data_IF_114436898345
#
_entry.id   IF_114436898345
#
_cell.length_a   1.000
_cell.length_b   1.000
_cell.length_c   1.000
_cell.angle_alpha   90.00
_cell.angle_beta   90.00
_cell.angle_gamma   90.00
#
_symmetry.space_group_name_H-M   'P 1'
#
loop_
_entity.id
_entity.type
_entity.pdbx_description
1 polymer ?
#
# COMPACT_ATOMS: atom_id res chain seq x y z
N UNK A 1 17.63 -7.03 31.78
CA UNK A 1 17.88 -7.11 30.61
C UNK A 1 16.71 -8.64 30.54
N UNK A 2 16.05 -8.51 29.51
CA UNK A 2 15.24 -9.84 28.87
C UNK A 2 16.04 -10.99 28.33
N UNK A 3 16.07 -11.91 28.33
CA UNK A 3 16.98 -13.21 27.80
C UNK A 3 16.08 -13.98 26.88
N UNK A 4 16.59 -14.37 25.74
CA UNK A 4 15.82 -14.69 24.60
C UNK A 4 15.79 -16.77 25.02
N UNK A 5 15.86 -17.29 25.96
CA UNK A 5 15.76 -18.06 26.88
C UNK A 5 14.21 -18.42 27.66
N UNK A 6 14.51 -16.64 27.94
CA UNK A 6 13.21 -16.58 29.31
C UNK A 6 11.80 -15.98 28.66
N UNK A 7 12.13 -16.06 27.08
CA UNK A 7 11.19 -15.67 26.48
C UNK A 7 9.83 -16.61 25.68
N UNK A 8 8.92 -16.56 26.91
CA UNK A 8 7.41 -16.79 25.88
C UNK A 8 6.88 -16.95 25.03
N UNK A 9 7.96 -16.33 23.87
CA UNK A 9 7.42 -16.12 22.61
C UNK A 9 7.48 -17.38 22.02
N UNK A 10 8.83 -18.12 22.03
CA UNK A 10 9.60 -19.10 21.51
C UNK A 10 8.24 -20.48 20.60
N UNK A 11 6.93 -20.22 21.62
CA UNK A 11 6.10 -21.23 21.74
C UNK A 11 5.41 -21.08 20.68
N UNK A 12 5.22 -19.86 20.78
CA UNK A 12 3.76 -19.21 19.29
C UNK A 12 4.14 -19.81 17.79
N UNK A 13 3.22 -20.00 16.91
CA UNK A 13 3.91 -21.07 15.90
C UNK A 13 3.99 -19.12 15.38
N UNK A 14 4.52 -19.42 14.21
CA UNK A 14 4.94 -18.06 12.84
C UNK A 14 4.73 -18.43 12.07
N UNK A 15 3.41 -17.62 11.31
CA UNK A 15 2.59 -18.07 10.44
C UNK A 15 3.73 -17.34 8.64
N UNK A 16 4.06 -15.98 8.86
CA UNK A 16 4.62 -15.32 8.05
C UNK A 16 5.01 -14.13 8.70
N UNK A 17 6.01 -13.72 7.70
CA UNK A 17 7.00 -12.24 7.88
C UNK A 17 6.84 -11.11 7.14
N UNK A 18 6.42 -10.02 7.65
CA UNK A 18 6.57 -8.58 6.71
C UNK A 18 7.05 -7.51 7.41
N UNK A 19 7.96 -7.16 6.34
CA UNK A 19 8.56 -5.68 6.59
C UNK A 19 8.24 -4.58 7.25
N UNK A 20 7.93 -3.56 8.03
CA UNK A 20 6.98 -2.37 7.99
C UNK A 20 8.19 -1.11 9.02
N UNK A 21 8.13 -0.25 7.99
CA UNK A 21 9.10 1.38 8.33
C UNK A 21 8.18 1.88 9.52
N UNK A 22 9.80 2.15 10.25
CA UNK A 22 9.70 2.72 11.47
C UNK A 22 10.47 3.97 11.18
N UNK A 23 9.75 4.93 11.19
CA UNK A 23 10.33 6.70 10.60
C UNK A 23 11.28 7.07 11.98
N UNK A 24 10.66 6.82 12.97
CA UNK A 24 11.57 7.02 14.06
C UNK A 24 12.76 6.34 14.36
N UNK A 25 13.16 5.41 13.71
CA UNK A 25 14.60 4.61 13.99
C UNK A 25 15.08 4.36 12.53
N UNK A 26 14.40 4.90 11.35
CA UNK A 26 15.08 4.81 9.83
C UNK A 26 15.39 3.80 9.38
N UNK A 27 14.05 2.95 10.17
CA UNK A 27 14.50 0.98 9.57
C UNK A 27 13.34 0.41 9.57
N UNK A 28 13.76 -0.47 8.85
CA UNK A 28 12.51 -1.43 8.15
C UNK A 28 12.64 -2.68 9.45
N UNK A 29 11.52 -2.16 10.16
CA UNK A 29 11.34 -3.31 11.09
C UNK A 29 10.73 -5.20 10.42
N UNK A 30 11.30 -6.17 10.96
CA UNK A 30 10.31 -6.91 10.58
C UNK A 30 9.22 -7.33 11.54
N UNK A 31 7.94 -7.94 10.42
CA UNK A 31 6.89 -8.14 11.63
C UNK A 31 6.86 -9.48 11.57
N UNK A 32 5.87 -10.50 12.31
CA UNK A 32 5.91 -11.93 12.52
C UNK A 32 4.70 -11.89 12.36
N UNK A 33 3.47 -12.56 12.15
CA UNK A 33 2.01 -13.31 11.94
C UNK A 33 2.01 -14.90 13.00
N UNK A 34 1.28 -14.56 13.56
CA UNK A 34 1.12 -15.25 14.69
C UNK A 34 0.28 -16.36 14.74
N UNK A 35 0.26 -17.47 14.88
CA UNK A 35 -1.08 -18.30 15.27
C UNK A 35 -1.81 -17.92 16.53
N UNK A 36 -3.11 -17.60 16.61
CA UNK A 36 -3.72 -17.63 18.31
C UNK A 36 -4.65 -18.56 18.17
N UNK A 37 -4.27 -19.94 17.50
CA UNK A 37 -5.28 -21.29 17.60
C UNK A 37 -6.94 -20.68 16.72
N UNK A 38 -7.50 -20.75 18.40
CA UNK A 38 -9.51 -19.88 17.77
C UNK A 38 -9.28 -18.49 17.42
N UNK A 39 -8.57 -17.56 17.73
CA UNK A 39 -8.17 -16.14 17.22
C UNK A 39 -7.85 -16.05 15.98
N UNK A 40 -8.25 -14.87 15.00
CA UNK A 40 -7.56 -14.44 13.48
C UNK A 40 -5.76 -14.32 14.23
N UNK A 41 -5.09 -14.83 13.12
CA UNK A 41 -4.03 -14.21 13.21
C UNK A 41 -3.28 -13.44 13.58
N UNK A 42 -2.21 -12.49 14.61
CA UNK A 42 -1.75 -10.91 14.81
C UNK A 42 -0.57 -10.70 14.31
N UNK A 43 -0.25 -9.58 13.98
CA UNK A 43 0.79 -9.16 13.66
C UNK A 43 1.58 -8.52 15.01
N UNK A 44 2.87 -8.58 14.94
CA UNK A 44 3.73 -8.47 16.24
C UNK A 44 4.91 -8.45 15.78
N UNK A 45 5.84 -7.34 16.24
CA UNK A 45 7.29 -7.12 16.11
C UNK A 45 8.24 -8.73 16.04
N UNK A 46 9.13 -8.86 15.34
CA UNK A 46 9.77 -10.04 15.18
C UNK A 46 10.93 -9.80 15.79
N UNK A 47 11.24 -10.72 17.05
CA UNK A 47 12.51 -10.41 17.63
C UNK A 47 13.59 -11.77 16.80
N UNK A 48 15.09 -11.48 17.07
CA UNK A 48 15.64 -12.65 16.70
C UNK A 48 16.88 -12.43 18.46
N UNK A 49 17.54 -13.82 17.96
CA UNK A 49 18.65 -14.11 18.95
C UNK A 49 19.53 -13.52 18.77
N UNK A 50 20.35 -12.65 19.31
CA UNK A 50 21.80 -11.95 19.40
C UNK A 50 22.84 -13.12 20.25
N UNK A 51 23.96 -12.21 20.55
CA UNK A 51 25.26 -13.05 21.53
C UNK A 51 24.83 -13.28 22.64
N UNK A 52 24.99 -13.78 23.20
CA UNK A 52 24.51 -14.29 24.59
C UNK A 52 23.07 -13.94 25.37
N UNK A 53 22.55 -14.55 24.89
CA UNK A 53 20.85 -14.73 25.27
C UNK A 53 20.62 -13.24 25.11
N UNK A 54 21.20 -12.20 24.06
CA UNK A 54 20.47 -11.13 24.04
C UNK A 54 19.47 -11.40 23.14
N UNK A 55 18.09 -10.62 23.25
CA UNK A 55 16.95 -10.42 22.15
C UNK A 55 17.10 -9.12 21.44
N UNK A 56 17.46 -9.00 20.47
CA UNK A 56 17.42 -8.23 19.49
C UNK A 56 16.12 -8.27 18.41
N UNK A 57 15.94 -6.93 17.77
CA UNK A 57 14.97 -6.70 16.85
C UNK A 57 15.45 -6.96 15.42
N UNK A 58 14.53 -7.72 14.79
CA UNK A 58 14.75 -8.08 13.09
C UNK A 58 14.36 -7.12 12.45
N UNK A 59 15.69 -6.25 12.23
CA UNK A 59 15.87 -5.22 11.40
C UNK A 59 16.66 -4.75 10.11
N UNK A 60 16.07 -4.13 9.25
CA UNK A 60 17.28 -4.08 8.12
C UNK A 60 16.90 -2.56 7.72
N UNK A 61 18.06 -1.76 6.71
CA UNK A 61 18.47 -0.53 6.30
C UNK A 61 17.82 -0.11 5.60
N UNK A 62 17.04 -0.89 4.62
CA UNK A 62 16.27 -0.31 3.44
C UNK A 62 15.11 -1.70 2.93
N UNK A 63 14.07 -1.45 1.97
CA UNK A 63 12.97 -1.57 2.04
C UNK A 63 13.05 -2.77 0.92
N UNK A 64 14.11 -2.93 0.17
CA UNK A 64 14.52 -4.08 -0.69
C UNK A 64 15.35 -4.89 0.27
N UNK A 65 16.06 -5.12 1.13
CA UNK A 65 16.58 -5.86 1.92
C UNK A 65 15.74 -6.90 2.52
N UNK A 66 14.99 -5.72 2.96
CA UNK A 66 13.89 -6.39 3.99
C UNK A 66 12.62 -7.08 3.33
N UNK A 67 12.58 -6.41 2.37
CA UNK A 67 11.09 -7.39 1.50
C UNK A 67 12.10 -8.39 1.45
N UNK A 68 13.54 -8.59 0.47
CA UNK A 68 14.26 -9.86 0.08
C UNK A 68 14.48 -10.88 1.19
N UNK A 69 14.29 -10.38 2.38
CA UNK A 69 14.68 -10.95 3.94
C UNK A 69 13.05 -12.07 4.02
N UNK A 70 12.03 -11.30 3.63
CA UNK A 70 11.17 -12.07 4.03
C UNK A 70 9.97 -12.36 2.94
N UNK A 71 10.73 -12.68 1.69
CA UNK A 71 10.89 -13.30 1.11
C UNK A 71 11.25 -14.68 0.65
N UNK A 72 12.65 -14.49 1.04
CA UNK A 72 13.64 -15.68 1.85
C UNK A 72 12.95 -16.55 2.83
N UNK A 73 12.48 -15.92 3.71
CA UNK A 73 11.79 -16.68 5.06
C UNK A 73 10.49 -17.18 5.22
N UNK A 74 9.40 -16.53 4.04
CA UNK A 74 7.92 -17.09 3.92
C UNK A 74 7.99 -18.28 3.25
N UNK A 75 8.30 -18.89 2.59
CA UNK A 75 8.09 -20.55 1.92
C UNK A 75 8.91 -21.58 2.79
N UNK A 76 10.07 -20.99 3.70
CA UNK A 76 9.98 -21.62 4.96
C UNK A 76 8.90 -21.96 5.53
N UNK A 77 8.07 -21.03 6.63
CA UNK A 77 7.08 -21.15 6.92
C UNK A 77 6.20 -21.57 6.70
N UNK A 78 5.44 -21.02 5.13
CA UNK A 78 4.71 -22.27 4.62
C UNK A 78 4.87 -23.57 4.64
N UNK A 79 6.08 -24.00 4.43
CA UNK A 79 6.54 -25.78 4.45
C UNK A 79 5.94 -26.16 5.73
N UNK A 80 6.57 -25.21 7.24
CA UNK A 80 5.85 -25.68 8.36
C UNK A 80 4.60 -25.67 8.37
N UNK A 81 3.77 -25.28 8.15
CA UNK A 81 2.53 -24.97 8.04
C UNK A 81 2.27 -26.01 7.56
N UNK A 82 2.21 -26.24 6.23
CA UNK A 82 2.18 -27.21 5.65
C UNK A 82 2.35 -28.58 6.27
N UNK A 83 3.04 -28.60 6.95
CA UNK A 83 3.85 -30.29 7.62
C UNK A 83 3.46 -30.26 8.76
N UNK A 84 2.81 -29.29 9.49
CA UNK A 84 1.89 -29.39 10.64
C UNK A 84 0.71 -30.42 10.81
N UNK A 85 0.63 -31.54 11.71
CA UNK A 85 -0.41 -32.01 12.37
C UNK A 85 -1.39 -31.83 12.64
N UNK A 86 -2.43 -30.84 12.16
CA UNK A 86 -3.79 -30.02 12.32
C UNK A 86 -4.18 -30.93 11.22
N UNK A 87 -6.00 -30.19 11.19
CA UNK A 87 -7.20 -30.59 10.87
C UNK A 87 -6.90 -30.35 9.41
N UNK A 88 -7.05 -30.89 8.40
CA UNK A 88 -6.72 -30.43 6.81
C UNK A 88 -7.71 -29.27 6.73
N UNK A 89 -9.11 -28.87 7.44
CA UNK A 89 -9.79 -27.57 7.00
C UNK A 89 -9.45 -26.65 7.78
N UNK A 90 -8.66 -26.75 9.21
CA UNK A 90 -7.96 -25.83 9.65
C UNK A 90 -6.72 -24.92 9.15
N UNK A 91 -6.10 -26.00 8.50
CA UNK A 91 -4.59 -25.76 7.65
C UNK A 91 -4.94 -24.82 6.74
N UNK A 92 -6.04 -25.74 6.02
CA UNK A 92 -6.67 -24.30 4.73
C UNK A 92 -7.07 -23.04 5.04
N UNK A 93 -7.58 -22.99 5.82
CA UNK A 93 -7.98 -22.01 6.48
C UNK A 93 -6.84 -21.00 7.14
N UNK A 94 -6.07 -21.54 7.49
CA UNK A 94 -4.73 -20.65 8.01
C UNK A 94 -3.85 -20.27 6.95
N UNK A 95 -3.71 -21.41 5.96
CA UNK A 95 -2.57 -20.88 4.63
C UNK A 95 -3.64 -19.53 4.14
N UNK A 96 -5.07 -19.77 3.92
CA UNK A 96 -5.77 -18.62 3.04
C UNK A 96 -5.55 -16.86 3.69
N UNK A 97 -5.68 -17.25 5.47
CA UNK A 97 -5.59 -16.37 6.12
C UNK A 97 -4.46 -15.64 5.93
N UNK A 98 -3.23 -16.24 5.63
CA UNK A 98 -1.84 -16.00 5.79
C UNK A 98 -1.53 -14.92 4.45
N UNK A 99 -1.91 -15.67 2.89
CA UNK A 99 -1.90 -14.94 2.23
C UNK A 99 -2.60 -14.17 1.92
N UNK A 100 -3.96 -13.68 2.17
CA UNK A 100 -4.52 -12.37 2.62
C UNK A 100 -3.77 -11.63 3.16
N UNK A 101 -3.02 -11.61 4.62
CA UNK A 101 -2.49 -11.04 5.45
C UNK A 101 -1.24 -10.58 5.01
N UNK A 102 -0.35 -11.53 4.02
CA UNK A 102 0.31 -10.94 3.18
C UNK A 102 0.15 -10.00 2.27
N UNK A 103 -0.99 -10.39 1.20
CA UNK A 103 -1.35 -9.58 0.22
C UNK A 103 -1.73 -7.99 0.58
N UNK A 104 -2.69 -8.21 1.72
CA UNK A 104 -3.19 -6.56 2.28
C UNK A 104 -2.06 -5.73 2.48
N UNK A 105 -1.21 -6.50 2.85
CA UNK A 105 0.38 -5.69 3.45
C UNK A 105 1.46 -5.26 2.76
N UNK A 106 1.54 -5.93 1.65
CA UNK A 106 1.96 -5.95 0.37
C UNK A 106 1.71 -4.42 -0.64
N UNK A 107 0.32 -3.97 -0.72
CA UNK A 107 -0.97 -3.60 -1.12
C UNK A 107 -0.76 -2.34 -1.00
N UNK A 108 -0.78 -2.11 0.64
CA UNK A 108 -0.93 -1.44 1.50
C UNK A 108 0.39 0.07 1.40
N UNK A 109 1.88 -1.08 1.08
CA UNK A 109 3.27 -0.26 0.89
C UNK A 109 3.23 -0.13 -0.28
N UNK A 110 2.35 -0.58 -1.51
CA UNK A 110 2.99 -0.14 -2.83
C UNK A 110 2.04 0.67 -3.13
N UNK A 111 0.77 0.98 -2.84
CA UNK A 111 -0.35 2.37 -2.63
C UNK A 111 0.67 3.39 -2.80
N UNK A 112 1.70 3.21 -1.23
CA UNK A 112 1.98 4.66 -0.64
C UNK A 112 3.68 4.84 -1.30
N UNK A 113 3.60 3.61 -1.96
CA UNK A 113 5.23 3.77 -2.94
C UNK A 113 4.74 4.25 -4.32
N UNK A 114 3.79 4.35 -4.82
CA UNK A 114 3.02 5.22 -5.79
C UNK A 114 2.42 6.27 -5.52
N UNK A 115 1.76 6.94 -4.41
CA UNK A 115 1.47 7.53 -3.98
C UNK A 115 2.61 8.76 -4.00
N UNK A 116 3.80 8.00 -3.64
CA UNK A 116 5.20 8.86 -3.49
C UNK A 116 5.64 9.52 -4.52
N UNK A 117 5.85 8.33 -5.67
CA UNK A 117 6.47 8.62 -6.52
C UNK A 117 5.10 9.59 -7.72
N UNK A 118 4.06 9.42 -7.72
CA UNK A 118 3.20 10.25 -8.28
C UNK A 118 3.14 11.76 -7.53
N UNK A 119 3.48 12.02 -5.89
CA UNK A 119 3.71 13.33 -5.54
C UNK A 119 4.68 14.01 -5.99
N UNK A 120 6.09 13.19 -5.96
CA UNK A 120 7.37 13.66 -6.81
C UNK A 120 7.36 14.14 -8.21
N UNK A 121 6.28 13.66 -9.02
CA UNK A 121 6.14 13.44 -10.38
C UNK A 121 5.02 15.12 -10.44
N UNK A 122 4.46 15.27 -9.84
CA UNK A 122 3.40 16.65 -9.53
C UNK A 122 4.26 17.70 -9.86
N UNK A 123 5.38 17.87 -8.61
CA UNK A 123 6.18 18.84 -8.16
C UNK A 123 7.56 18.73 -8.73
N UNK A 124 7.99 17.64 -10.02
CA UNK A 124 8.88 17.96 -10.47
C UNK A 124 9.63 19.23 -11.32
N UNK A 125 8.90 20.08 -11.40
CA UNK A 125 8.77 21.22 -12.44
C UNK A 125 8.92 22.27 -11.34
N UNK A 126 9.09 21.95 -9.72
CA UNK A 126 8.47 23.04 -9.02
C UNK A 126 9.87 24.01 -9.04
N UNK A 127 9.70 25.00 -8.30
CA UNK A 127 11.30 26.00 -8.29
C UNK A 127 11.44 25.40 -6.49
N UNK A 128 13.10 25.20 -6.39
CA UNK A 128 13.38 24.67 -5.57
C UNK A 128 14.12 25.87 -5.15
N UNK A 129 13.47 25.85 -3.54
CA UNK A 129 14.09 27.19 -2.88
C UNK A 129 15.36 27.29 -2.29
N UNK A 130 16.26 28.38 -2.54
CA UNK A 130 17.35 28.44 -2.17
C UNK A 130 17.45 28.40 -0.69
N UNK A 131 18.64 27.92 -0.22
CA UNK A 131 19.28 27.63 1.38
C UNK A 131 19.33 29.59 2.13
N UNK A 132 19.92 30.23 1.56
CA UNK A 132 19.25 31.53 1.83
C UNK A 132 17.62 31.95 1.85
N UNK A 133 16.96 31.47 0.98
CA UNK A 133 15.57 31.81 0.78
C UNK A 133 15.13 31.80 1.94
N UNK A 134 15.36 30.84 2.67
CA UNK A 134 14.93 29.96 3.65
C UNK A 134 14.06 31.14 4.34
N UNK A 135 12.93 31.44 5.07
CA UNK A 135 12.83 31.55 6.41
C UNK A 135 13.05 30.68 7.74
N UNK A 136 13.60 31.04 8.96
CA UNK A 136 13.64 30.04 10.03
C UNK A 136 13.56 31.08 10.84
N UNK A 137 12.99 30.15 12.50
CA UNK A 137 13.30 31.31 13.21
C UNK A 137 14.89 30.86 14.48
N UNK A 138 15.54 31.74 14.67
CA UNK A 138 16.57 31.73 15.48
C UNK A 138 17.61 30.20 15.55
N UNK A 139 16.18 29.47 16.88
CA UNK A 139 16.43 27.91 16.93
C UNK A 139 16.35 27.24 15.95
N UNK A 140 16.21 27.20 14.70
CA UNK A 140 16.31 26.46 13.82
C UNK A 140 17.14 26.57 12.65
N UNK A 141 17.77 27.61 13.03
CA UNK A 141 18.99 27.93 11.90
C UNK A 141 20.03 26.90 11.35
N UNK A 142 20.24 26.14 12.60
CA UNK A 142 21.35 24.81 12.68
C UNK A 142 21.03 24.08 11.86
N UNK A 143 19.50 23.82 11.40
CA UNK A 143 19.18 23.02 10.20
C UNK A 143 19.04 23.44 8.78
N UNK A 144 18.99 24.71 8.59
CA UNK A 144 18.50 25.06 7.18
C UNK A 144 19.54 24.66 5.86
N UNK A 145 20.75 24.03 5.92
CA UNK A 145 21.49 23.08 4.97
C UNK A 145 20.63 21.84 4.63
N UNK A 146 20.25 21.03 5.66
CA UNK A 146 19.67 20.12 5.72
C UNK A 146 18.40 20.32 5.59
N UNK A 147 17.31 21.09 5.70
CA UNK A 147 16.16 21.55 5.28
C UNK A 147 16.53 22.08 3.57
N UNK A 148 17.17 22.79 3.10
CA UNK A 148 17.28 22.88 1.96
C UNK A 148 17.73 21.91 1.08
N UNK A 149 18.55 20.84 1.55
CA UNK A 149 18.76 19.67 1.08
C UNK A 149 17.41 19.02 0.77
N UNK A 150 16.69 18.77 1.26
CA UNK A 150 15.20 18.05 1.64
C UNK A 150 14.45 19.12 0.32
N UNK A 151 14.18 20.01 0.86
CA UNK A 151 13.19 20.56 -0.23
C UNK A 151 13.61 20.44 -1.72
N UNK A 152 14.92 20.23 -2.02
CA UNK A 152 15.57 20.52 -3.17
C UNK A 152 15.19 18.67 -3.95
N UNK A 153 14.66 17.96 -2.69
CA UNK A 153 14.11 16.56 -3.22
C UNK A 153 12.51 16.91 -3.04
N UNK A 154 12.11 17.79 -2.57
CA UNK A 154 10.69 17.50 -2.27
C UNK A 154 10.39 19.04 -1.53
N UNK A 155 10.16 20.26 -2.98
CA UNK A 155 9.96 21.00 -2.64
C UNK A 155 8.63 21.81 -1.91
N UNK A 156 7.53 20.81 -1.63
CA UNK A 156 6.25 20.98 -1.39
C UNK A 156 5.90 20.65 0.00
N UNK A 157 7.05 20.01 0.19
CA UNK A 157 7.04 19.81 1.80
C UNK A 157 6.86 20.49 2.99
N UNK A 158 5.96 20.42 3.60
CA UNK A 158 5.20 21.77 5.02
C UNK A 158 6.19 20.90 6.42
N UNK A 159 6.75 19.74 6.30
CA UNK A 159 7.29 19.14 7.49
C UNK A 159 8.73 18.53 6.92
N UNK A 160 9.20 18.96 8.05
CA UNK A 160 10.74 18.54 7.79
C UNK A 160 11.45 17.55 8.69
N UNK A 161 11.42 16.18 8.57
CA UNK A 161 12.42 15.50 10.01
C UNK A 161 14.06 15.89 10.24
N UNK A 162 14.52 16.23 11.10
CA UNK A 162 15.85 16.16 11.02
C UNK A 162 16.78 15.84 12.39
N UNK A 163 18.29 15.00 12.16
CA UNK A 163 18.41 14.41 13.44
C UNK A 163 19.29 13.62 12.60
N UNK A 164 20.80 13.78 13.00
CA UNK A 164 22.01 12.69 13.15
C UNK A 164 22.91 13.34 13.65
N UNK A 165 22.91 13.38 15.06
CA UNK A 165 24.36 13.30 15.85
C UNK A 165 24.63 12.21 16.59
N UNK A 166 25.59 11.26 16.78
CA UNK A 166 26.07 9.97 17.44
C UNK A 166 24.85 9.03 17.78
N UNK A 167 25.58 8.35 18.74
CA UNK A 167 24.93 6.93 19.35
C UNK A 167 22.87 7.20 19.65
N UNK A 168 22.97 8.41 19.55
CA UNK A 168 21.35 8.69 20.83
C UNK A 168 20.51 9.16 19.42
N UNK A 169 19.47 8.63 19.17
CA UNK A 169 18.40 9.22 18.26
C UNK A 169 17.34 10.22 18.86
N UNK A 170 18.16 11.47 18.56
CA UNK A 170 17.13 12.63 18.99
C UNK A 170 17.23 13.42 17.54
N UNK A 171 15.66 12.92 17.33
CA UNK A 171 15.34 13.66 15.79
C UNK A 171 14.20 14.75 16.52
N UNK A 172 14.38 15.79 15.35
CA UNK A 172 13.36 17.14 15.65
C UNK A 172 12.46 16.90 14.25
N UNK A 173 11.38 17.52 14.53
CA UNK A 173 10.56 17.78 13.49
C UNK A 173 10.78 19.42 13.19
N UNK A 174 10.74 20.53 12.26
CA UNK A 174 10.15 21.71 11.78
C UNK A 174 8.98 21.50 10.74
N UNK A 175 8.08 22.69 10.88
CA UNK A 175 6.71 22.17 10.46
C UNK A 175 7.17 24.27 9.80
N UNK A 176 6.75 24.19 8.65
CA UNK A 176 6.04 25.22 7.46
C UNK A 176 4.98 26.03 8.11
N UNK A 177 5.13 27.20 8.53
CA UNK A 177 3.81 28.13 9.12
C UNK A 177 2.95 28.52 7.79
N UNK A 178 1.77 29.17 8.03
CA UNK A 178 1.18 29.60 7.04
C UNK A 178 1.72 31.26 6.67
N UNK A 179 2.72 31.52 7.08
CA UNK A 179 3.64 32.59 6.96
C UNK A 179 4.80 32.50 5.93
N UNK A 180 5.00 31.56 5.88
CA UNK A 180 6.26 30.70 5.05
C UNK A 180 7.38 30.42 6.01
N UNK A 181 7.28 30.94 7.21
CA UNK A 181 8.23 30.69 8.12
C UNK A 181 8.29 29.55 8.96
N UNK A 182 9.47 28.52 8.73
CA UNK A 182 9.74 27.53 9.64
C UNK A 182 9.93 27.23 10.73
N UNK A 183 9.49 26.63 11.62
CA UNK A 183 9.20 26.93 13.25
C UNK A 183 10.28 26.65 13.88
N UNK A 184 10.18 26.62 15.43
CA UNK A 184 11.15 25.99 16.17
C UNK A 184 11.47 24.61 16.25
N UNK A 185 12.53 24.03 16.51
CA UNK A 185 12.61 22.50 16.69
C UNK A 185 11.20 21.85 17.63
N UNK A 186 10.89 20.54 17.10
CA UNK A 186 9.54 19.76 17.94
C UNK A 186 10.47 18.49 18.12
N UNK A 187 10.61 18.14 19.54
CA UNK A 187 11.10 16.63 19.69
C UNK A 187 10.53 15.55 18.94
N UNK A 188 10.75 14.61 18.20
CA UNK A 188 9.70 13.33 17.36
C UNK A 188 9.87 12.28 18.15
N UNK A 189 8.79 12.06 18.75
CA UNK A 189 8.12 11.08 18.63
C UNK A 189 7.68 10.19 17.53
N UNK A 190 7.43 8.65 18.11
CA UNK A 190 6.97 7.80 17.09
C UNK A 190 5.63 8.47 16.07
N UNK A 191 4.68 9.54 16.86
CA UNK A 191 3.80 9.98 15.96
C UNK A 191 4.22 10.75 15.30
N UNK A 192 5.29 11.84 15.55
CA UNK A 192 5.78 13.38 14.83
C UNK A 192 6.23 12.54 13.60
N UNK A 193 7.46 11.01 13.86
CA UNK A 193 8.49 10.58 12.94
C UNK A 193 7.12 10.19 11.85
N UNK A 194 6.26 9.58 12.43
CA UNK A 194 4.68 8.86 11.43
C UNK A 194 4.61 10.01 10.20
N UNK A 195 4.27 11.17 11.59
CA UNK A 195 3.68 12.33 10.13
C UNK A 195 4.62 12.63 9.33
N UNK A 196 6.20 13.17 10.19
CA UNK A 196 7.27 13.52 8.21
C UNK A 196 6.99 12.56 7.47
N UNK A 197 6.98 11.22 7.81
CA UNK A 197 6.92 10.41 6.74
C UNK A 197 5.19 10.73 6.10
N UNK A 198 4.53 10.36 6.36
CA UNK A 198 3.59 10.91 5.61
C UNK A 198 3.22 12.28 4.85
N UNK A 199 4.31 13.61 5.24
CA UNK A 199 3.83 14.26 4.71
C UNK A 199 4.33 14.07 3.27
N UNK A 200 5.80 13.35 2.91
CA UNK A 200 6.38 13.53 1.92
C UNK A 200 4.92 12.88 0.56
N UNK A 201 3.94 12.47 1.04
CA UNK A 201 3.03 12.37 0.32
C UNK A 201 1.75 12.94 0.50
N UNK A 202 1.64 13.51 1.26
CA UNK A 202 0.36 14.55 1.95
C UNK A 202 0.72 15.63 1.03
N UNK A 203 1.89 16.28 1.47
CA UNK A 203 1.87 17.56 0.86
C UNK A 203 2.13 17.56 -0.19
N UNK A 204 2.85 16.87 -0.89
CA UNK A 204 2.37 16.61 -2.82
C UNK A 204 1.03 16.71 -3.18
N UNK A 205 0.28 16.46 -2.95
CA UNK A 205 -1.27 16.57 -2.69
C UNK A 205 -2.04 17.98 -2.01
N UNK A 206 -1.06 18.81 -1.48
CA UNK A 206 -1.66 19.68 -0.95
C UNK A 206 -2.60 19.44 -0.21
N UNK A 207 -2.41 18.40 0.95
CA UNK A 207 -2.68 17.95 1.87
C UNK A 207 -1.92 17.49 3.66
N UNK A 208 -3.04 18.04 4.37
CA UNK A 208 -2.15 17.93 5.26
C UNK A 208 -1.78 16.21 5.89
N UNK A 209 -0.25 16.61 6.87
CA UNK A 209 0.51 15.20 6.95
C UNK A 209 -0.41 15.08 8.54
N UNK A 210 -1.15 15.68 9.39
CA UNK A 210 -1.39 15.66 10.39
C UNK A 210 -2.95 14.38 10.56
N UNK A 211 -3.65 15.11 9.38
CA UNK A 211 -5.01 14.08 9.00
C UNK A 211 -5.16 12.73 9.10
N UNK A 212 -6.17 12.41 9.48
CA UNK A 212 -6.48 10.64 9.26
C UNK A 212 -5.64 10.31 8.17
N UNK A 213 -5.11 8.93 8.23
CA UNK A 213 -4.34 8.76 7.17
C UNK A 213 -4.96 8.03 6.12
N UNK A 214 -6.12 7.03 6.73
CA UNK A 214 -7.12 6.37 5.67
C UNK A 214 -8.00 7.31 4.95
N UNK A 215 -8.55 8.85 5.44
CA UNK A 215 -8.92 9.68 4.81
C UNK A 215 -8.36 10.42 4.04
N UNK A 216 -6.88 10.94 4.08
CA UNK A 216 -5.82 11.29 3.50
C UNK A 216 -5.83 10.56 1.86
N UNK A 217 -5.55 9.24 2.59
CA UNK A 217 -5.36 8.51 1.11
C UNK A 217 -6.97 8.33 0.17
N UNK A 218 -7.53 8.60 0.84
CA UNK A 218 -8.86 8.29 -0.05
C UNK A 218 -9.22 9.43 -0.63
N UNK A 219 -8.80 10.63 -0.24
CA UNK A 219 -8.69 12.24 -1.11
C UNK A 219 -7.99 12.20 -1.88
N UNK A 220 -6.29 11.50 -2.11
CA UNK A 220 -4.95 11.00 -3.18
C UNK A 220 -5.73 10.40 -4.14
N UNK A 221 -6.33 8.96 -3.84
CA UNK A 221 -7.34 8.27 -4.94
C UNK A 221 -8.63 9.51 -5.62
N UNK A 222 -9.27 10.44 -4.74
CA UNK A 222 -10.11 11.43 -5.52
C UNK A 222 -9.42 12.44 -6.29
N UNK A 223 -8.09 12.83 -5.87
CA UNK A 223 -7.20 13.66 -7.16
C UNK A 223 -6.89 12.88 -8.07
N UNK A 224 -6.52 11.66 -8.24
CA UNK A 224 -6.05 10.76 -8.92
C UNK A 224 -6.90 10.12 -10.14
N UNK A 225 -8.08 10.55 -9.88
CA UNK A 225 -9.47 9.44 -10.44
C UNK A 225 -9.51 9.81 -11.71
N UNK A 226 -9.44 11.39 -11.95
CA UNK A 226 -9.65 12.24 -13.48
C UNK A 226 -8.15 11.70 -13.92
N UNK A 227 -7.27 11.41 -13.51
CA UNK A 227 -5.91 10.98 -14.27
C UNK A 227 -6.15 9.14 -15.18
N UNK A 228 -6.65 9.05 -14.39
CA UNK A 228 -6.79 7.12 -14.56
C UNK A 228 -7.75 7.29 -15.41
N UNK A 229 -8.58 7.78 -15.76
CA UNK A 229 -9.31 8.48 -17.04
C UNK A 229 -8.61 8.83 -18.41
N UNK A 230 -7.72 9.29 -17.90
CA UNK A 230 -6.67 10.14 -18.94
C UNK A 230 -6.30 9.14 -19.85
N UNK A 231 -5.46 7.77 -19.25
CA UNK A 231 -5.10 6.59 -19.57
C UNK A 231 -5.54 5.74 -20.74
N UNK A 232 -6.95 6.47 -20.77
CA UNK A 232 -7.84 6.06 -22.12
C UNK A 232 -8.07 6.52 -23.05
N UNK A 233 -7.01 7.73 -23.08
CA UNK A 233 -6.51 8.82 -23.92
C UNK A 233 -5.60 8.41 -24.58
N UNK A 234 -4.79 7.29 -23.94
CA UNK A 234 -3.40 6.94 -24.79
C UNK A 234 -3.32 6.08 -25.76
N UNK A 235 -2.74 6.01 -26.77
CA UNK A 235 -3.02 5.22 -28.37
C UNK A 235 -2.61 3.89 -28.00
N UNK A 236 -1.62 3.30 -27.26
CA UNK A 236 -1.77 2.44 -26.59
C UNK A 236 -2.04 1.68 -26.02
N UNK A 237 -2.91 2.29 -24.94
CA UNK A 237 -4.46 1.32 -24.22
C UNK A 237 -5.52 1.86 -25.16
N UNK A 238 -5.78 2.40 -25.79
CA UNK A 238 -6.98 2.38 -26.92
C UNK A 238 -6.62 1.21 -28.24
N UNK A 239 -5.40 0.62 -28.29
CA UNK A 239 -5.39 -0.55 -29.06
C UNK A 239 -5.77 -1.67 -28.15
N UNK A 240 -4.93 -2.01 -27.35
CA UNK A 240 -4.91 -2.76 -26.65
C UNK A 240 -6.70 -3.02 -25.95
N UNK A 241 -7.25 -1.83 -25.56
CA UNK A 241 -8.49 -1.76 -25.57
C UNK A 241 -9.78 -2.20 -26.30
N UNK A 242 -9.46 -1.74 -27.66
CA UNK A 242 -9.80 -2.35 -28.80
C UNK A 242 -9.58 -3.76 -29.23
N UNK A 243 -8.60 -4.09 -29.23
CA UNK A 243 -8.08 -5.81 -29.67
C UNK A 243 -9.16 -6.79 -27.98
N UNK A 244 -9.05 -6.30 -27.04
CA UNK A 244 -9.71 -6.65 -26.25
C UNK A 244 -11.23 -7.09 -26.61
N UNK A 245 -11.70 -6.05 -26.76
CA UNK A 245 -13.51 -5.66 -27.25
C UNK A 245 -13.44 -7.20 -28.64
N UNK A 246 -12.33 -6.90 -29.33
CA UNK A 246 -12.27 -7.85 -30.83
C UNK A 246 -12.82 -8.75 -30.01
N UNK A 247 -12.00 -9.45 -29.04
CA UNK A 247 -11.99 -10.92 -28.63
C UNK A 247 -12.89 -11.24 -27.74
N UNK A 248 -13.70 -10.03 -27.75
CA UNK A 248 -15.21 -10.51 -26.85
C UNK A 248 -15.13 -9.87 -24.69
N UNK A 249 -13.43 -9.32 -24.75
CA UNK A 249 -13.65 -9.25 -23.39
C UNK A 249 -14.23 -7.19 -23.20
N UNK A 250 -14.47 -7.67 -22.01
CA UNK A 250 -15.62 -6.22 -21.18
C UNK A 250 -14.62 -5.98 -20.41
N UNK A 251 -13.32 -6.81 -19.75
CA UNK A 251 -13.12 -6.73 -18.10
C UNK A 251 -11.39 -6.85 -18.87
N UNK A 252 -10.75 -6.26 -18.55
CA UNK A 252 -9.21 -6.48 -18.42
C UNK A 252 -8.42 -6.00 -16.97
N UNK A 253 -7.58 -6.47 -16.40
CA UNK A 253 -7.17 -6.25 -15.16
C UNK A 253 -5.45 -6.30 -15.57
N UNK A 254 -4.99 -5.52 -15.00
CA UNK A 254 -3.66 -5.18 -14.97
C UNK A 254 -3.00 -3.93 -14.03
N UNK A 255 -1.91 -4.50 -13.27
CA UNK A 255 -0.99 -3.94 -12.00
C UNK A 255 -2.21 -3.33 -11.28
N UNK A 256 -3.49 -4.26 -11.18
CA UNK A 256 -4.46 -3.57 -10.08
C UNK A 256 -5.44 -2.49 -10.45
N UNK A 257 -5.35 -2.66 -11.75
CA UNK A 257 -6.25 -1.19 -13.04
C UNK A 257 -6.83 -2.50 -13.46
N UNK A 258 -8.78 -2.40 -13.13
CA UNK A 258 -9.59 -2.98 -14.00
C UNK A 258 -9.87 -2.02 -15.17
N UNK A 259 -9.71 -2.18 -16.52
CA UNK A 259 -10.50 -1.64 -18.00
C UNK A 259 -11.87 -2.08 -17.80
N UNK A 260 -13.23 -1.48 -17.63
CA UNK A 260 -14.25 -2.32 -17.53
C UNK A 260 -15.15 -1.19 -18.52
N UNK A 261 -15.93 -2.06 -19.98
CA UNK A 261 -16.17 -1.66 -20.92
C UNK A 261 -18.28 -1.94 -20.47
N UNK A 262 -18.73 -0.73 -20.85
CA UNK A 262 -20.07 -0.63 -20.50
C UNK A 262 -20.63 -0.26 -21.82
N UNK A 263 -21.30 -1.44 -22.62
CA UNK A 263 -21.98 -1.21 -23.90
C UNK A 263 -23.19 -0.14 -23.88
N UNK A 264 -24.03 -0.85 -22.90
CA UNK A 264 -25.64 0.10 -22.59
C UNK A 264 -25.73 1.13 -21.98
N UNK A 265 -24.46 2.28 -21.93
CA UNK A 265 -24.86 3.59 -21.53
C UNK A 265 -24.07 4.45 -21.89
N UNK A 266 -23.26 4.49 -23.40
CA UNK A 266 -22.87 5.77 -23.70
C UNK A 266 -21.34 6.21 -23.10
N UNK A 267 -21.26 5.36 -22.26
CA UNK A 267 -19.58 5.54 -21.57
C UNK A 267 -18.80 4.16 -21.98
N UNK A 268 -17.50 4.39 -22.74
CA UNK A 268 -17.21 3.43 -23.00
C UNK A 268 -16.70 2.78 -22.22
N UNK A 269 -14.97 2.47 -22.48
CA UNK A 269 -14.05 1.96 -21.43
C UNK A 269 -13.90 3.16 -20.29
N UNK A 270 -13.76 2.62 -18.77
CA UNK A 270 -13.59 2.90 -17.76
C UNK A 270 -12.75 2.53 -17.00
N UNK A 271 -11.95 3.14 -16.11
CA UNK A 271 -10.97 2.58 -15.29
C UNK A 271 -11.26 2.77 -13.81
N UNK A 272 -11.53 1.32 -13.30
CA UNK A 272 -11.87 0.99 -12.03
C UNK A 272 -10.57 0.41 -11.11
N UNK A 273 -10.39 -0.07 -9.82
CA UNK A 273 -9.63 -0.65 -8.91
C UNK A 273 -9.50 -1.67 -8.81
N UNK A 274 -9.16 -2.92 -8.49
CA UNK A 274 -9.61 -4.03 -8.04
C UNK A 274 -9.29 -4.16 -6.58
N UNK A 275 -10.59 -4.14 -5.91
CA UNK A 275 -10.59 -4.57 -4.06
C UNK A 275 -10.54 -6.16 -4.60
N UNK A 276 -8.95 -6.26 -3.39
CA UNK A 276 -8.87 -7.51 -3.18
C UNK A 276 -10.27 -8.28 -2.50
N UNK A 277 -10.75 -9.64 -3.20
CA UNK A 277 -11.57 -10.45 -2.22
C UNK A 277 -11.53 -10.79 -1.15
N UNK A 278 -10.74 -10.01 -0.11
CA UNK A 278 -9.95 -10.12 1.22
C UNK A 278 -10.70 -9.47 2.44
N UNK A 279 -12.18 -9.25 1.86
CA UNK A 279 -13.21 -9.51 3.10
C UNK A 279 -13.42 -10.73 3.73
N UNK A 280 -13.91 -11.75 2.86
CA UNK A 280 -14.25 -13.27 3.72
C UNK A 280 -12.42 -13.87 3.89
N UNK A 281 -12.37 -14.67 5.07
CA UNK A 281 -11.19 -15.32 5.56
C UNK A 281 -11.78 -16.60 4.43
N UNK A 282 -10.63 -17.02 3.72
CA UNK A 282 -10.46 -18.35 2.78
C UNK A 282 -11.04 -18.05 1.16
N UNK A 283 -11.27 -16.78 0.61
CA UNK A 283 -11.03 -17.23 -0.79
C UNK A 283 -10.06 -17.13 -1.72
N UNK A 284 -10.42 -17.92 -2.80
CA UNK A 284 -9.40 -18.57 -3.89
C UNK A 284 -10.04 -17.68 -5.22
N UNK A 285 -9.32 -16.87 -5.74
CA UNK A 285 -9.59 -16.15 -6.98
C UNK A 285 -10.24 -17.12 -8.48
N UNK A 286 -11.30 -16.89 -8.50
CA UNK A 286 -11.73 -17.97 -9.49
C UNK A 286 -11.64 -17.44 -10.79
N UNK A 287 -10.60 -18.08 -11.34
CA UNK A 287 -10.25 -17.55 -12.81
C UNK A 287 -11.20 -17.18 -14.11
N UNK A 288 -12.10 -17.45 -13.70
CA UNK A 288 -13.98 -17.39 -14.84
C UNK A 288 -14.53 -16.67 -13.90
N UNK A 289 -15.68 -16.33 -14.47
CA UNK A 289 -16.96 -16.04 -13.94
C UNK A 289 -17.56 -14.38 -14.05
N UNK A 290 -18.91 -14.51 -13.62
CA UNK A 290 -18.97 -13.40 -13.88
C UNK A 290 -19.36 -11.93 -12.89
N UNK A 291 -19.27 -10.82 -13.01
CA UNK A 291 -19.10 -9.85 -12.29
C UNK A 291 -20.19 -8.78 -12.09
N UNK A 292 -21.12 -8.88 -11.16
CA UNK A 292 -22.67 -8.26 -10.93
C UNK A 292 -22.12 -6.91 -10.40
N UNK A 293 -22.46 -5.94 -11.94
CA UNK A 293 -22.26 -4.49 -11.09
C UNK A 293 -23.98 -4.06 -10.84
N UNK A 294 -24.03 -3.37 -9.59
CA UNK A 294 -25.60 -3.30 -9.32
C UNK A 294 -25.67 -1.86 -8.82
N UNK A 295 -24.02 -1.02 -8.48
CA UNK A 295 -23.50 0.28 -8.37
C UNK A 295 -22.20 1.08 -9.20
N UNK A 296 -22.01 2.23 -9.12
CA UNK A 296 -21.07 2.56 -9.69
C UNK A 296 -19.41 2.46 -8.64
N UNK A 297 -19.37 1.67 -8.05
CA UNK A 297 -18.25 1.27 -6.92
C UNK A 297 -17.04 1.61 -8.02
N UNK A 298 -16.36 1.72 -7.35
CA UNK A 298 -14.78 2.60 -8.08
C UNK A 298 -14.00 1.17 -7.94
N UNK A 299 -13.97 0.23 -6.70
CA UNK A 299 -13.07 -1.09 -6.94
C UNK A 299 -14.06 -2.39 -7.11
N UNK A 300 -13.76 -3.12 -8.03
CA UNK A 300 -14.10 -4.42 -8.20
C UNK A 300 -13.45 -5.60 -7.62
N UNK A 301 -14.48 -6.07 -7.00
CA UNK A 301 -14.08 -7.34 -6.29
C UNK A 301 -14.22 -8.21 -7.50
N UNK A 302 -13.19 -8.74 -7.69
CA UNK A 302 -13.30 -10.46 -8.81
C UNK A 302 -14.04 -11.48 -7.99
N UNK A 303 -14.64 -12.13 -8.87
CA UNK A 303 -15.01 -13.42 -8.63
C UNK A 303 -13.93 -14.35 -7.67
N UNK A 304 -14.83 -15.30 -6.32
CA UNK A 304 -14.14 -15.87 -6.06
C UNK A 304 -14.29 -17.32 -5.14
N UNK A 305 -13.97 -18.48 -5.06
CA UNK A 305 -14.53 -19.12 -3.85
C UNK A 305 -14.05 -19.32 -2.84
N UNK A 306 -15.20 -19.22 -2.09
CA UNK A 306 -14.79 -19.18 -0.58
C UNK A 306 -14.16 -20.59 -0.07
N UNK A 307 -13.84 -20.54 1.40
CA UNK A 307 -13.20 -21.94 2.18
C UNK A 307 -14.39 -23.27 2.24
N UNK A 308 -15.32 -22.94 1.94
CA UNK A 308 -16.45 -24.03 2.26
C UNK A 308 -17.44 -24.36 0.84
N UNK A 309 -16.23 -23.65 -0.41
CA UNK A 309 -16.60 -24.16 -1.90
C UNK A 309 -17.54 -23.26 -2.13
N UNK A 310 -18.42 -22.36 -1.73
CA UNK A 310 -19.23 -21.53 -2.32
C UNK A 310 -18.64 -20.48 -2.90
N UNK A 311 -19.19 -20.20 -4.27
CA UNK A 311 -18.55 -19.58 -5.38
C UNK A 311 -19.62 -18.05 -5.61
N UNK A 312 -18.68 -17.06 -5.20
CA UNK A 312 -18.56 -15.99 -4.90
C UNK A 312 -19.25 -15.19 -5.89
N UNK A 313 -20.01 -14.83 -7.03
CA UNK A 313 -20.16 -13.54 -7.99
C UNK A 313 -19.43 -12.34 -7.31
N UNK A 314 -18.45 -11.85 -8.82
CA UNK A 314 -17.90 -10.54 -8.44
C UNK A 314 -18.50 -9.57 -8.17
N UNK A 315 -18.19 -8.36 -7.78
CA UNK A 315 -18.76 -7.29 -7.69
C UNK A 315 -17.96 -5.81 -7.23
N UNK A 316 -19.32 -4.61 -7.42
CA UNK A 316 -18.37 -3.24 -7.17
C UNK A 316 -18.65 -3.15 -5.80
N UNK A 317 -17.84 -2.22 -5.66
CA UNK A 317 -17.52 -1.15 -4.05
C UNK A 317 -16.91 -0.16 -3.90
N UNK A 318 -16.93 0.50 -3.25
CA UNK A 318 -15.91 1.86 -2.40
C UNK A 318 -15.02 1.55 -1.99
N UNK A 319 -13.89 2.25 -1.66
CA UNK A 319 -12.37 1.71 -1.07
C UNK A 319 -13.11 2.13 0.46
N UNK A 320 -12.64 1.38 1.32
CA UNK A 320 -12.82 2.07 2.85
C UNK A 320 -12.15 3.52 3.28
N UNK A 321 -13.21 4.08 4.08
CA UNK A 321 -13.55 5.48 3.82
C UNK A 321 -13.98 6.33 2.50
N UNK A 322 -14.09 5.86 1.08
CA UNK A 322 -14.75 6.45 0.05
C UNK A 322 -16.21 6.61 0.22
N UNK A 323 -17.15 6.34 1.34
CA UNK A 323 -18.29 5.75 1.55
C UNK A 323 -19.08 5.07 0.37
N UNK A 324 -20.50 4.82 0.38
CA UNK A 324 -21.31 3.77 -0.01
C UNK A 324 -21.31 4.24 -2.02
N UNK A 325 -20.90 3.03 -2.16
CA UNK A 325 -21.45 3.85 -4.19
C UNK A 325 -22.58 3.58 -4.45
N UNK A 326 -22.80 4.71 -5.06
CA UNK A 326 -23.79 5.18 -5.54
C UNK A 326 -24.69 3.69 -6.36
N UNK A 327 -26.10 3.60 -6.03
CA UNK A 327 -26.50 2.65 -6.55
C UNK A 327 -27.27 2.53 -7.73
N UNK A 328 -27.03 1.51 -9.13
CA UNK A 328 -27.02 1.53 -10.25
C UNK A 328 -29.11 1.20 -10.13
N UNK A 329 -29.66 2.24 -11.26
CA UNK A 329 -31.14 1.53 -11.22
C UNK A 329 -31.01 -0.17 -11.65
N UNK A 330 -32.06 -0.61 -10.80
CA UNK A 330 -32.19 -2.28 -11.29
C UNK A 330 -31.59 -2.51 -13.01
N UNK A 331 -32.43 -1.75 -13.94
CA UNK A 331 -32.21 -2.09 -15.21
C UNK A 331 -31.43 -2.07 -15.70
N UNK A 332 -30.01 -1.33 -15.29
CA UNK A 332 -28.48 -0.97 -15.69
C UNK A 332 -28.27 -1.88 -14.39
N UNK A 333 -28.27 -2.68 -14.30
CA UNK A 333 -27.27 -3.56 -13.48
C UNK A 333 -26.23 -4.36 -14.73
N UNK A 334 -25.37 -4.48 -14.91
CA UNK A 334 -24.18 -4.58 -15.93
C UNK A 334 -23.40 -6.23 -15.25
N UNK A 335 -23.96 -7.22 -16.30
CA UNK A 335 -22.87 -8.39 -15.91
C UNK A 335 -22.28 -8.53 -16.62
N UNK A 336 -21.09 -8.90 -16.34
CA UNK A 336 -20.10 -8.55 -17.14
C UNK A 336 -19.04 -9.81 -16.91
N UNK A 337 -19.11 -10.96 -18.21
CA UNK A 337 -17.86 -11.86 -18.02
C UNK A 337 -16.68 -11.53 -17.72
N UNK A 338 -15.94 -12.23 -16.92
CA UNK A 338 -14.39 -12.30 -16.24
C UNK A 338 -13.66 -13.35 -16.87
N UNK A 339 -12.61 -12.90 -17.37
CA UNK A 339 -11.37 -13.63 -17.62
C UNK A 339 -10.12 -13.28 -17.09
N UNK A 340 -9.21 -14.18 -16.15
CA UNK A 340 -7.51 -13.49 -15.61
C UNK A 340 -6.77 -13.80 -16.70
N UNK A 341 -6.54 -12.61 -17.24
CA UNK A 341 -5.02 -12.97 -18.28
C UNK A 341 -3.45 -13.10 -17.32
N UNK A 342 -3.02 -13.93 -17.77
CA UNK A 342 -1.45 -14.25 -17.04
C UNK A 342 -1.00 -14.04 -18.43
N UNK A 343 -0.57 -12.94 -18.82
CA UNK A 343 0.16 -13.28 -19.68
C UNK A 343 0.67 -11.11 -19.52
N UNK A 344 2.15 -11.60 -20.34
CA UNK A 344 2.73 -10.16 -19.64
C UNK A 344 2.77 -9.00 -20.74
N UNK A 345 2.02 -8.22 -20.49
CA UNK A 345 1.17 -6.97 -21.02
C UNK A 345 1.66 -6.16 -19.87
N UNK A 346 2.78 -6.12 -19.54
CA UNK A 346 3.53 -4.56 -18.56
C UNK A 346 3.66 -3.55 -19.24
N UNK A 347 2.12 -2.67 -19.12
CA UNK A 347 1.93 -1.78 -19.11
C UNK A 347 1.72 -1.13 -17.44
N UNK A 348 3.43 -0.27 -17.32
CA UNK A 348 3.30 0.42 -16.23
C UNK A 348 2.05 1.59 -16.03
N UNK A 349 1.74 1.41 -14.71
CA UNK A 349 0.30 2.59 -14.46
C UNK A 349 0.71 4.04 -14.81
N UNK A 350 1.63 3.78 -15.30
CA UNK A 350 2.21 5.74 -15.90
C UNK A 350 1.93 5.62 -17.36
N UNK A 351 2.06 4.53 -18.33
CA UNK A 351 1.80 4.10 -19.42
C UNK A 351 3.72 4.12 -20.47
N UNK A 352 3.85 3.37 -19.55
CA UNK A 352 4.95 3.17 -20.22
C UNK A 352 5.18 1.22 -20.83
N UNK A 353 5.64 1.08 -21.90
CA UNK A 353 5.52 0.06 -22.97
C UNK A 353 7.03 -0.84 -22.23
N UNK A 354 7.27 -2.05 -22.30
CA UNK A 354 8.45 -2.82 -22.20
C UNK A 354 9.03 -2.84 -23.58
N UNK A 355 8.83 -1.93 -24.20
CA UNK A 355 9.99 -1.56 -25.80
C UNK A 355 9.71 -0.63 -26.06
N UNK A 356 10.28 0.60 -25.03
CA UNK A 356 10.90 2.24 -25.21
C UNK A 356 12.18 2.25 -24.63
#
# INVERSE_FOLDING_TARGET
>A
MLKWSELKRVSDVVLAVWPHYRPRFERWMMQELIDKGEFAPIWRGRMVPGENDRVLADHYPDRETAIAAANALNPTLQQALAARAIDPVIKRSLTLKVDKALQARQRLQDEEALMLAEALRRHADDERPDAAALKLVPDSERYRQELAEQLAKMPYLKVAKFGRTGNIWRYVLLYLGPDGVWSKPYPAGEKAAQTAERAKIANGFNLSASSHWGKTKSKIRQILLPRANQLLQLASVQRMLAEALARGERVLVSNGIVFWYEPDGGVGWLVKETSSTGESEGATIWKEGTIVSTNHGRLVVLPYVKENGEHVRGHTKNGPNDGRALPRHPNHYVEIPFHLYDGDLMIGLFGELPYE
#
